data_IF_238572973605
#
_entry.id   IF_238572973605
#
_cell.length_a   1.000
_cell.length_b   1.000
_cell.length_c   1.000
_cell.angle_alpha   90.00
_cell.angle_beta   90.00
_cell.angle_gamma   90.00
#
_symmetry.space_group_name_H-M   'P 1'
#
loop_
_entity.id
_entity.type
_entity.pdbx_description
1 polymer ?
#
# COMPACT_ATOMS: atom_id res chain seq x y z
N UNK A 1 13.87 15.62 -4.49
CA UNK A 1 14.76 15.80 -5.97
C UNK A 1 13.08 15.98 -6.59
N UNK A 2 12.11 14.89 -6.79
CA UNK A 2 11.34 15.05 -7.96
C UNK A 2 10.34 16.24 -7.32
N UNK A 3 9.92 16.58 -6.23
CA UNK A 3 9.39 17.59 -6.65
C UNK A 3 9.86 18.98 -5.64
N UNK A 4 11.30 18.89 -5.99
CA UNK A 4 11.76 20.18 -5.59
C UNK A 4 12.45 20.94 -7.30
N UNK A 5 11.95 19.59 -8.11
CA UNK A 5 12.33 19.80 -9.63
C UNK A 5 11.83 21.04 -10.47
N UNK A 6 12.57 22.05 -11.03
CA UNK A 6 12.02 22.94 -12.01
C UNK A 6 11.37 22.78 -12.70
N UNK A 7 11.40 21.58 -13.09
CA UNK A 7 10.40 20.81 -14.50
C UNK A 7 9.53 19.80 -13.32
N UNK A 8 8.21 19.88 -13.81
CA UNK A 8 7.26 18.94 -12.88
C UNK A 8 7.05 17.65 -13.37
N UNK A 9 7.40 17.50 -12.50
CA UNK A 9 6.93 15.22 -12.54
C UNK A 9 5.32 14.89 -13.14
N UNK A 10 5.53 14.36 -14.06
CA UNK A 10 3.55 14.07 -13.84
C UNK A 10 3.58 12.32 -13.63
N UNK A 11 2.98 11.41 -12.63
CA UNK A 11 2.99 10.10 -12.83
C UNK A 11 1.63 9.84 -13.60
N UNK A 12 2.45 8.95 -14.46
CA UNK A 12 1.18 8.00 -15.19
C UNK A 12 1.30 7.00 -14.91
N UNK A 13 -0.04 6.27 -14.21
CA UNK A 13 -0.09 5.36 -12.85
C UNK A 13 -0.94 4.24 -13.87
N UNK A 14 -1.28 2.91 -13.64
CA UNK A 14 -1.78 2.04 -14.13
C UNK A 14 -1.10 0.33 -13.18
N UNK A 15 -2.27 -0.52 -13.02
CA UNK A 15 -1.84 -2.18 -12.38
C UNK A 15 -2.05 -1.60 -10.90
N UNK A 16 -0.70 -2.07 -10.41
CA UNK A 16 -0.69 -1.85 -8.93
C UNK A 16 0.68 -0.75 -8.41
N UNK A 17 -0.19 0.13 -8.00
CA UNK A 17 0.90 1.43 -7.35
C UNK A 17 0.91 1.65 -6.02
N UNK A 18 2.04 0.44 -5.85
CA UNK A 18 2.29 0.27 -4.16
C UNK A 18 3.55 0.59 -3.41
N UNK A 19 3.36 0.86 -2.36
CA UNK A 19 4.27 1.15 -1.13
C UNK A 19 5.41 2.93 -2.00
N UNK A 20 6.90 2.09 -2.36
CA UNK A 20 7.81 3.43 -2.77
C UNK A 20 7.61 3.71 -4.32
N UNK A 21 6.68 3.11 -5.16
CA UNK A 21 5.73 3.38 -5.93
C UNK A 21 5.08 4.61 -6.40
N UNK A 22 3.84 4.40 -4.74
CA UNK A 22 2.85 5.35 -4.43
C UNK A 22 3.75 6.69 -3.69
N UNK A 23 4.72 6.25 -3.24
CA UNK A 23 5.38 7.33 -1.94
C UNK A 23 6.23 8.74 -3.58
N UNK A 24 6.67 7.83 -4.88
CA UNK A 24 7.19 8.62 -5.74
C UNK A 24 5.76 9.03 -6.50
N UNK A 25 4.76 8.65 -6.54
CA UNK A 25 3.57 9.12 -7.06
C UNK A 25 3.02 10.60 -6.76
N UNK A 26 2.70 10.27 -5.14
CA UNK A 26 3.08 11.28 -4.65
C UNK A 26 3.93 12.51 -4.51
N UNK A 27 4.93 12.62 -5.01
CA UNK A 27 6.13 13.64 -5.22
C UNK A 27 5.98 14.16 -6.37
N UNK A 28 4.90 13.68 -7.44
CA UNK A 28 4.98 14.07 -8.64
C UNK A 28 3.56 15.49 -8.43
N UNK A 29 3.86 16.51 -9.47
CA UNK A 29 3.31 17.25 -9.19
C UNK A 29 1.63 16.98 -9.98
N UNK A 30 1.31 15.51 -10.77
CA UNK A 30 -0.02 15.17 -11.33
C UNK A 30 0.14 14.11 -11.33
N UNK A 31 -0.71 13.54 -11.09
CA UNK A 31 -1.06 11.70 -10.84
C UNK A 31 -2.45 11.52 -11.93
N UNK A 32 -1.89 10.95 -13.24
CA UNK A 32 -2.90 10.31 -13.87
C UNK A 32 -2.89 8.76 -13.95
N UNK A 33 -4.32 8.37 -14.05
CA UNK A 33 -4.40 6.82 -13.55
C UNK A 33 -4.92 6.13 -14.42
N UNK A 34 -4.88 4.99 -14.73
CA UNK A 34 -5.94 4.06 -15.51
C UNK A 34 -7.15 3.92 -14.49
N UNK A 35 -8.31 3.44 -15.22
CA UNK A 35 -9.39 2.86 -14.46
C UNK A 35 -8.84 1.57 -13.86
N UNK A 36 -9.18 0.65 -12.86
CA UNK A 36 -8.83 -0.31 -12.47
C UNK A 36 -7.42 -0.38 -11.35
N UNK A 37 -6.84 0.62 -11.60
CA UNK A 37 -5.64 0.98 -11.00
C UNK A 37 -5.89 0.87 -9.30
N UNK A 38 -4.91 -0.02 -8.52
CA UNK A 38 -4.65 -0.30 -7.35
C UNK A 38 -3.62 0.58 -6.82
N UNK A 39 -4.00 1.02 -5.52
CA UNK A 39 -3.59 1.88 -4.85
C UNK A 39 -2.90 1.81 -3.47
N UNK A 40 -1.67 1.40 -2.97
CA UNK A 40 -1.57 1.05 -1.16
C UNK A 40 0.00 1.68 -1.01
N UNK A 41 -0.41 1.70 0.82
CA UNK A 41 0.58 1.74 1.19
C UNK A 41 0.87 0.43 2.20
N UNK A 42 1.29 -0.50 1.63
CA UNK A 42 1.66 -2.38 2.27
C UNK A 42 2.79 -2.11 3.30
N UNK A 43 3.36 -1.88 3.53
CA UNK A 43 4.69 -2.21 3.98
C UNK A 43 4.29 -2.48 5.50
N UNK A 44 3.66 -2.01 5.84
CA UNK A 44 2.85 -2.65 7.73
C UNK A 44 2.73 -4.06 7.44
N UNK A 45 2.31 -4.73 6.36
CA UNK A 45 2.64 -6.49 6.47
C UNK A 45 4.02 -6.64 5.96
N UNK A 46 4.98 -6.31 5.99
CA UNK A 46 6.14 -6.14 6.17
C UNK A 46 6.98 -5.82 7.55
N UNK A 47 6.25 -5.58 8.82
CA UNK A 47 6.76 -4.83 9.59
C UNK A 47 7.21 -3.29 9.66
N UNK A 48 6.86 -2.92 8.59
CA UNK A 48 7.11 -1.26 7.88
C UNK A 48 6.52 -0.25 8.29
N UNK A 49 6.97 1.10 8.10
CA UNK A 49 6.27 2.16 7.75
C UNK A 49 6.92 2.25 6.20
N UNK A 50 6.10 3.16 5.45
CA UNK A 50 6.65 4.08 4.31
C UNK A 50 7.64 4.71 4.87
N UNK A 51 8.92 5.07 3.39
CA UNK A 51 10.17 5.05 4.17
C UNK A 51 10.70 6.38 3.14
N UNK A 52 9.98 6.86 2.44
CA UNK A 52 10.20 8.31 1.02
C UNK A 52 8.96 9.20 1.21
N UNK A 53 8.60 9.62 2.50
CA UNK A 53 7.45 10.44 2.52
C UNK A 53 6.38 10.26 2.63
N UNK A 54 5.83 8.89 2.58
CA UNK A 54 4.81 7.88 2.43
C UNK A 54 3.96 8.85 3.34
N UNK A 55 4.00 8.43 4.77
CA UNK A 55 3.42 8.71 5.79
C UNK A 55 3.29 10.22 6.42
N UNK A 56 3.90 11.25 5.89
CA UNK A 56 3.82 12.52 5.30
C UNK A 56 2.90 13.09 4.54
N UNK A 57 2.99 12.55 3.14
CA UNK A 57 2.65 12.95 1.98
C UNK A 57 0.74 12.43 2.09
N UNK A 58 0.66 10.96 2.19
CA UNK A 58 -0.51 10.49 2.70
C UNK A 58 -1.83 10.81 3.04
N UNK A 59 -1.32 11.95 4.66
CA UNK A 59 -2.64 12.32 4.98
C UNK A 59 -2.92 13.86 4.53
N UNK A 60 -1.37 14.49 3.61
CA UNK A 60 -1.80 15.64 3.12
C UNK A 60 -2.53 15.64 1.93
N UNK A 61 -2.85 14.15 1.16
CA UNK A 61 -3.08 14.01 -0.31
C UNK A 61 -4.88 13.36 0.13
N UNK A 62 -4.72 12.23 1.12
CA UNK A 62 -6.01 11.77 1.34
C UNK A 62 -6.72 11.87 2.70
N UNK A 63 -5.97 13.01 3.74
CA UNK A 63 -6.72 13.10 4.97
C UNK A 63 -6.67 12.04 5.72
N UNK A 64 -6.87 12.08 6.99
CA UNK A 64 -6.50 10.97 8.06
C UNK A 64 -7.37 9.35 7.64
N UNK A 65 -8.37 9.41 7.92
CA UNK A 65 -8.98 8.25 7.40
C UNK A 65 -8.44 7.31 7.06
N UNK A 66 -8.63 7.53 5.16
CA UNK A 66 -7.58 6.97 4.21
C UNK A 66 -6.45 6.65 4.37
N UNK A 67 -5.58 7.80 4.76
CA UNK A 67 -3.83 7.95 4.93
C UNK A 67 -3.63 6.02 6.25
N UNK A 68 -5.00 6.29 7.37
CA UNK A 68 -4.61 4.97 7.95
C UNK A 68 -5.11 3.90 7.82
N UNK A 69 -6.33 3.82 6.97
CA UNK A 69 -5.94 2.74 6.19
C UNK A 69 -4.96 1.84 5.11
N UNK A 70 -4.58 2.57 4.80
CA UNK A 70 -3.75 2.67 3.39
C UNK A 70 -2.20 1.93 4.47
N UNK A 71 -1.61 3.17 5.36
CA UNK A 71 -0.52 2.66 6.40
C UNK A 71 -0.29 2.40 7.24
N UNK A 72 -1.61 2.17 8.17
CA UNK A 72 -1.82 1.33 9.20
C UNK A 72 -2.24 -0.28 9.10
N UNK A 73 -3.29 -0.26 7.98
CA UNK A 73 -4.04 -1.86 7.71
C UNK A 73 -3.67 -2.06 6.79
N UNK A 74 -2.62 -1.34 5.97
CA UNK A 74 -2.25 -2.20 4.84
C UNK A 74 -3.45 -1.99 3.20
N UNK A 75 -4.13 -1.06 3.72
CA UNK A 75 -5.64 -1.44 2.99
C UNK A 75 -5.19 -1.05 1.23
N UNK A 76 -5.89 -1.63 0.29
CA UNK A 76 -5.69 -0.99 -1.28
C UNK A 76 -7.01 -0.03 -1.52
N UNK A 77 -6.62 0.54 -1.97
CA UNK A 77 -7.74 2.10 -2.67
C UNK A 77 -8.13 1.75 -4.33
N UNK A 78 -8.86 1.76 -4.50
CA UNK A 78 -8.81 1.97 -6.18
C UNK A 78 -8.81 3.64 -6.88
N UNK A 79 -8.48 3.28 -7.94
CA UNK A 79 -7.90 4.66 -8.41
C UNK A 79 -9.57 5.49 -8.77
N UNK A 80 -10.27 4.99 -9.32
CA UNK A 80 -11.95 5.55 -8.81
C UNK A 80 -12.16 6.36 -7.34
N UNK A 81 -11.91 5.65 -6.36
CA UNK A 81 -12.04 6.12 -5.02
C UNK A 81 -10.96 7.15 -4.83
N UNK A 82 -9.61 7.09 -5.17
CA UNK A 82 -9.13 8.22 -5.11
C UNK A 82 -9.08 9.36 -6.07
N UNK A 83 -9.71 9.45 -7.19
CA UNK A 83 -10.35 10.11 -8.57
C UNK A 83 -11.55 11.33 -7.74
N UNK A 84 -12.40 10.64 -7.21
CA UNK A 84 -13.78 10.73 -6.08
C UNK A 84 -13.42 11.95 -5.22
N UNK A 85 -12.25 10.92 -4.40
CA UNK A 85 -11.40 12.02 -3.39
C UNK A 85 -10.28 12.93 -3.66
N UNK A 86 -10.27 13.53 -5.30
CA UNK A 86 -9.35 14.28 -5.26
C UNK A 86 -8.37 14.52 -5.51
N UNK A 87 -7.25 12.78 -5.09
CA UNK A 87 -6.03 12.67 -4.70
C UNK A 87 -5.45 12.19 -6.32
N UNK A 88 -6.43 11.80 -6.96
CA UNK A 88 -5.89 11.57 -9.10
C UNK A 88 -6.56 12.56 -9.42
N UNK A 89 -5.73 13.23 -10.36
CA UNK A 89 -5.73 14.53 -11.05
C UNK A 89 -6.91 14.15 -12.83
N UNK A 90 -6.35 12.81 -13.42
CA UNK A 90 -7.01 12.43 -14.06
C UNK A 90 -7.36 11.03 -13.82
N UNK A 91 -8.65 10.19 -14.17
CA UNK A 91 -8.87 9.21 -14.67
C UNK A 91 -9.26 8.88 -16.08
N UNK A 92 -8.39 7.96 -16.87
CA UNK A 92 -8.56 7.72 -18.22
C UNK A 92 -7.29 6.63 -18.87
N UNK A 93 -8.05 5.84 -19.62
CA UNK A 93 -7.08 5.46 -20.71
C UNK A 93 -6.12 5.64 -21.20
N UNK A 94 -5.95 6.93 -21.67
CA UNK A 94 -4.82 7.97 -22.43
C UNK A 94 -4.58 8.71 -21.39
N UNK A 95 -3.32 8.41 -20.54
CA UNK A 95 -2.74 9.03 -19.74
C UNK A 95 -2.00 10.04 -20.04
N UNK A 96 -1.10 9.89 -21.47
CA UNK A 96 -0.16 11.08 -22.08
C UNK A 96 -1.06 12.03 -22.54
N UNK A 97 -2.05 12.08 -23.33
CA UNK A 97 -2.96 13.40 -23.31
C UNK A 97 -3.35 13.60 -22.45
N UNK A 98 -4.20 13.25 -21.49
CA UNK A 98 -4.27 13.59 -20.00
C UNK A 98 -2.99 14.78 -19.49
N UNK A 99 -2.03 14.29 -19.50
CA UNK A 99 -0.55 14.57 -18.38
C UNK A 99 -0.86 15.69 -19.29
N UNK A 100 -0.69 16.13 -21.17
CA UNK A 100 -0.73 17.55 -21.75
C UNK A 100 -1.46 18.28 -21.61
N UNK A 101 -2.16 18.03 -20.77
CA UNK A 101 -3.48 18.90 -20.54
C UNK A 101 -2.51 20.06 -19.03
N UNK A 102 -2.16 19.50 -18.88
CA UNK A 102 -1.21 20.20 -17.26
C UNK A 102 0.27 20.82 -17.28
N UNK A 103 0.23 20.83 -19.24
CA UNK A 103 1.66 21.41 -19.28
C UNK A 103 1.15 23.12 -18.76
N UNK A 104 2.29 24.05 -18.61
CA UNK A 104 2.42 25.48 -18.17
C UNK A 104 1.90 25.44 -16.80
N UNK A 105 0.75 24.48 -16.03
CA UNK A 105 0.51 24.81 -15.26
C UNK A 105 1.52 24.72 -13.71
N UNK A 106 0.70 25.41 -12.79
CA UNK A 106 1.61 26.04 -11.78
C UNK A 106 0.46 24.64 -10.29
N UNK A 107 0.92 24.16 -9.86
CA UNK A 107 0.64 23.02 -8.44
C UNK A 107 1.02 23.51 -7.71
N UNK A 108 0.63 23.82 -6.39
CA UNK A 108 1.98 23.37 -5.16
C UNK A 108 2.28 22.16 -4.48
N UNK A 109 3.21 22.22 -4.34
CA UNK A 109 3.86 20.68 -3.86
C UNK A 109 3.36 20.11 -2.69
N UNK A 110 3.24 18.65 -2.52
CA UNK A 110 2.34 17.88 -1.92
C UNK A 110 2.95 18.62 -0.34
N UNK A 111 4.29 18.43 -0.24
CA UNK A 111 5.06 18.49 0.79
C UNK A 111 4.55 20.20 1.75
N UNK A 112 4.25 21.00 0.69
CA UNK A 112 3.82 22.86 1.35
C UNK A 112 2.65 22.96 1.66
N UNK A 113 1.80 21.41 1.43
CA UNK A 113 0.37 21.50 2.21
C UNK A 113 0.00 21.38 3.42
N UNK A 114 -0.93 21.58 4.09
CA UNK A 114 -0.69 21.98 5.81
C UNK A 114 -1.86 20.80 6.24
N UNK A 115 -1.98 19.87 7.08
CA UNK A 115 -3.03 19.24 7.93
C UNK A 115 -3.40 19.60 9.15
N UNK A 116 -4.64 19.98 9.70
CA UNK A 116 -4.81 19.93 10.71
C UNK A 116 -4.03 19.04 11.39
N UNK A 117 -3.84 18.75 12.99
CA UNK A 117 -3.61 17.75 13.37
C UNK A 117 -4.67 16.67 13.64
N UNK A 118 -4.86 15.36 13.79
CA UNK A 118 -5.58 14.69 14.82
C UNK A 118 -6.76 15.29 15.77
N UNK A 119 -7.95 15.27 16.17
CA UNK A 119 -8.39 15.59 17.35
C UNK A 119 -8.14 14.05 18.24
N UNK A 120 -8.25 14.54 19.72
CA UNK A 120 -8.44 13.34 20.05
C UNK A 120 -9.27 12.08 20.09
N UNK A 121 -10.62 12.51 19.39
CA UNK A 121 -11.24 11.25 19.12
C UNK A 121 -11.02 10.56 17.67
N UNK A 122 -10.12 11.36 17.07
CA UNK A 122 -9.92 10.85 15.80
C UNK A 122 -8.66 9.77 16.12
N UNK A 123 -7.53 10.18 16.67
CA UNK A 123 -6.35 9.51 17.53
C UNK A 123 -6.95 8.43 18.61
N UNK A 124 -7.63 8.45 19.51
CA UNK A 124 -7.98 7.34 19.34
C UNK A 124 -9.15 6.15 18.80
N UNK A 125 -9.76 7.02 18.00
CA UNK A 125 -10.44 6.04 16.99
C UNK A 125 -9.21 5.08 16.13
N UNK A 126 -8.11 5.75 15.58
CA UNK A 126 -7.03 5.12 14.71
C UNK A 126 -6.64 4.01 15.62
N UNK A 127 -6.01 4.75 17.26
CA UNK A 127 -5.43 3.49 17.41
C UNK A 127 -6.17 2.35 17.69
N UNK A 128 -7.45 2.14 18.31
CA UNK A 128 -8.27 1.12 18.22
C UNK A 128 -8.24 0.38 17.13
N UNK A 129 -8.49 0.87 15.82
CA UNK A 129 -8.49 0.29 14.61
C UNK A 129 -6.83 -0.12 14.27
N UNK A 130 -6.02 0.48 14.83
CA UNK A 130 -4.44 -0.18 14.41
C UNK A 130 -3.99 -1.35 15.70
N UNK A 131 -4.95 -0.80 16.89
CA UNK A 131 -4.31 -2.24 17.82
C UNK A 131 -5.26 -3.65 17.59
N UNK A 132 -6.28 -3.14 17.06
CA UNK A 132 -7.43 -4.88 16.45
C UNK A 132 -6.41 -5.23 15.14
N UNK A 133 -5.91 -4.68 14.26
CA UNK A 133 -5.17 -4.65 13.48
C UNK A 133 -3.87 -5.57 13.84
N UNK A 134 -3.04 -4.95 15.00
CA UNK A 134 -1.64 -5.30 14.99
C UNK A 134 -1.32 -6.95 15.55
N UNK A 135 -2.01 -7.45 16.02
CA UNK A 135 -2.47 -8.46 16.85
C UNK A 135 -1.21 -9.17 17.51
N UNK A 136 -0.08 -8.13 17.84
CA UNK A 136 1.00 -8.15 18.50
C UNK A 136 1.82 -7.41 17.98
N UNK A 137 1.67 -7.20 16.51
CA UNK A 137 3.05 -6.56 16.02
C UNK A 137 2.76 -5.24 16.18
N UNK A 138 4.17 -4.39 15.92
CA UNK A 138 4.61 -3.26 16.28
C UNK A 138 4.14 -2.27 15.05
N UNK A 139 4.27 -2.30 13.60
CA UNK A 139 4.33 -1.74 12.83
C UNK A 139 3.07 -0.96 12.78
N UNK A 140 1.82 -1.64 12.93
CA UNK A 140 0.92 -0.76 12.90
C UNK A 140 0.65 0.96 13.75
N UNK A 141 0.92 0.49 15.05
CA UNK A 141 1.14 1.71 15.57
C UNK A 141 2.41 2.46 15.65
N UNK A 142 3.15 1.89 15.26
CA UNK A 142 3.94 3.05 14.68
C UNK A 142 4.03 3.47 13.23
N UNK A 143 3.36 3.35 12.51
CA UNK A 143 2.95 3.56 11.40
C UNK A 143 1.84 4.85 12.21
N UNK A 144 0.81 4.50 12.83
CA UNK A 144 -0.08 5.95 13.19
C UNK A 144 0.53 6.37 13.83
N UNK A 145 1.69 6.58 14.68
CA UNK A 145 2.67 7.69 14.96
C UNK A 145 3.48 8.68 14.32
N UNK A 146 3.97 7.89 13.16
CA UNK A 146 4.56 8.65 12.05
C UNK A 146 3.78 9.49 11.24
N UNK A 147 2.62 8.56 11.06
CA UNK A 147 1.39 9.88 10.44
C UNK A 147 0.84 10.63 10.93
N UNK A 148 0.87 10.73 12.73
CA UNK A 148 0.58 12.05 12.90
C UNK A 148 1.70 13.33 12.67
N UNK A 149 3.12 12.68 12.50
CA UNK A 149 4.24 13.94 12.48
C UNK A 149 3.89 14.79 10.79
N UNK A 150 2.63 14.25 10.33
CA UNK A 150 2.06 14.82 9.39
C UNK A 150 1.60 16.66 9.07
N UNK A 151 1.16 16.34 10.73
CA UNK A 151 0.86 18.24 11.09
C UNK A 151 1.71 18.78 11.21
N UNK A 152 3.59 18.67 11.13
CA UNK A 152 4.25 19.50 11.06
C UNK A 152 4.95 19.69 9.94
N UNK A 153 6.28 20.64 9.68
CA UNK A 153 6.90 21.18 8.50
C UNK A 153 7.10 19.93 8.45
N UNK A 154 7.14 19.46 6.40
CA UNK A 154 7.13 18.22 5.98
C UNK A 154 9.32 18.13 5.85
N UNK A 155 9.75 19.18 6.51
CA UNK A 155 11.38 18.99 6.40
C UNK A 155 11.75 18.31 7.86
N UNK A 156 10.73 18.71 8.96
CA UNK A 156 11.12 18.02 10.13
C UNK A 156 10.44 16.68 10.12
N UNK A 157 9.49 16.24 9.61
CA UNK A 157 8.85 14.84 9.89
C UNK A 157 9.92 13.84 8.58
N UNK A 158 9.51 14.38 7.44
CA UNK A 158 10.20 13.13 6.56
C UNK A 158 11.63 12.63 7.17
N UNK A 159 12.29 13.01 7.74
CA UNK A 159 13.55 13.01 8.01
C UNK A 159 13.58 11.64 9.63
N UNK A 160 12.08 12.23 10.39
CA UNK A 160 12.00 10.63 11.20
C UNK A 160 11.48 9.79 10.71
N UNK A 161 10.77 9.97 10.27
CA UNK A 161 9.79 8.98 9.01
C UNK A 161 11.30 7.75 8.27
N UNK A 162 12.11 8.37 7.52
CA UNK A 162 12.86 8.11 7.23
C UNK A 162 14.00 6.95 8.49
N UNK A 163 14.45 8.03 9.63
CA UNK A 163 15.43 7.02 10.56
C UNK A 163 14.04 6.04 10.95
N UNK A 164 13.24 5.94 11.42
CA UNK A 164 12.61 5.01 11.86
C UNK A 164 11.93 4.11 10.91
N UNK A 165 11.93 4.43 9.56
CA UNK A 165 11.53 3.11 8.61
C UNK A 165 13.38 2.30 8.48
N UNK A 166 14.18 3.00 8.78
CA UNK A 166 15.81 2.36 8.28
C UNK A 166 16.19 1.33 10.13
N UNK A 167 15.22 1.94 11.04
CA UNK A 167 15.42 1.06 12.59
C UNK A 167 14.88 -0.50 12.16
N UNK A 168 13.35 -0.21 11.91
CA UNK A 168 12.37 -0.86 11.43
C UNK A 168 12.86 -2.26 10.44
N UNK A 169 13.82 -1.64 9.21
CA UNK A 169 14.49 -2.49 8.23
C UNK A 169 15.53 -3.63 9.18
N UNK A 170 16.07 -3.25 10.32
CA UNK A 170 16.55 -4.32 11.03
C UNK A 170 16.39 -4.96 12.20
N UNK A 171 15.09 -4.58 12.27
CA UNK A 171 14.41 -5.52 13.32
C UNK A 171 14.11 -6.94 13.10
N UNK A 172 14.06 -7.74 13.88
CA UNK A 172 13.68 -9.06 13.98
C UNK A 172 12.20 -9.59 13.48
N UNK A 173 10.90 -8.23 13.63
CA UNK A 173 10.15 -8.79 13.38
C UNK A 173 9.81 -8.67 11.80
N UNK A 174 10.32 -7.53 11.51
CA UNK A 174 10.71 -7.07 9.38
C UNK A 174 11.14 -7.95 9.09
N UNK A 175 12.28 -8.64 9.61
CA UNK A 175 13.25 -9.99 8.95
C UNK A 175 12.27 -11.30 8.94
N UNK A 176 11.89 -11.29 9.52
CA UNK A 176 10.49 -12.17 10.10
C UNK A 176 9.76 -12.29 9.01
N UNK A 177 8.78 -11.55 8.68
CA UNK A 177 7.87 -10.83 8.05
C UNK A 177 8.00 -10.94 6.43
N UNK A 178 9.66 -9.90 5.97
CA UNK A 178 9.51 -10.32 4.87
C UNK A 178 10.08 -11.64 4.15
N UNK A 179 10.84 -12.52 5.27
CA UNK A 179 11.14 -13.74 4.58
C UNK A 179 9.80 -14.93 4.85
N UNK A 180 9.12 -14.90 5.05
CA UNK A 180 7.52 -14.75 4.80
C UNK A 180 7.08 -14.67 3.59
N UNK A 181 6.61 -13.63 3.70
CA UNK A 181 6.59 -12.96 2.25
C UNK A 181 7.40 -13.19 0.83
N UNK A 182 8.39 -13.63 1.20
CA UNK A 182 9.39 -14.00 -0.68
C UNK A 182 9.00 -15.61 -0.32
N UNK A 183 8.92 -16.46 0.84
CA UNK A 183 8.88 -17.72 1.03
C UNK A 183 7.55 -17.94 0.24
N UNK A 184 6.42 -17.27 0.75
CA UNK A 184 5.15 -17.72 0.30
C UNK A 184 4.83 -17.44 -1.58
N UNK A 185 5.58 -16.48 -2.06
CA UNK A 185 6.04 -16.63 -3.73
C UNK A 185 6.69 -17.14 -4.11
N UNK A 186 7.84 -17.73 -3.68
CA UNK A 186 8.34 -18.88 -3.90
C UNK A 186 7.88 -20.48 -4.30
N UNK A 187 6.67 -20.77 -2.84
CA UNK A 187 6.44 -22.14 -3.13
C UNK A 187 5.08 -21.82 -4.12
N UNK A 188 4.80 -20.85 -4.34
CA UNK A 188 4.11 -20.19 -5.58
C UNK A 188 4.32 -20.78 -7.03
N UNK A 189 5.46 -20.19 -7.19
CA UNK A 189 6.28 -20.82 -8.82
C UNK A 189 7.85 -21.12 -8.48
N UNK A 190 7.64 -22.77 -7.76
CA UNK A 190 8.89 -23.44 -7.49
C UNK A 190 9.43 -23.73 -9.13
N UNK A 191 10.54 -23.07 -9.43
CA UNK A 191 11.50 -23.40 -10.47
C UNK A 191 11.67 -24.28 -10.91
N UNK A 192 11.50 -25.62 -9.74
CA UNK A 192 11.41 -27.21 -10.84
C UNK A 192 10.33 -27.47 -11.85
N UNK A 193 9.19 -26.56 -11.53
CA UNK A 193 7.65 -26.94 -12.16
C UNK A 193 7.64 -26.00 -13.08
N UNK A 194 8.53 -24.65 -13.41
CA UNK A 194 8.79 -24.00 -14.82
C UNK A 194 8.52 -24.48 -16.04
N UNK A 195 8.38 -25.99 -16.37
CA UNK A 195 8.36 -26.39 -17.74
C UNK A 195 7.51 -27.73 -17.54
N UNK A 196 6.68 -27.91 -16.28
CA UNK A 196 6.01 -28.67 -15.93
C UNK A 196 4.82 -28.61 -16.65
N UNK A 197 4.08 -29.27 -17.68
CA UNK A 197 2.63 -29.08 -18.32
C UNK A 197 1.58 -29.51 -17.33
N UNK A 198 0.58 -28.80 -17.25
CA UNK A 198 -0.24 -28.47 -15.75
C UNK A 198 -0.90 -29.89 -16.23
N UNK A 199 -1.48 -30.71 -15.46
CA UNK A 199 -2.37 -31.86 -15.66
C UNK A 199 -3.47 -31.79 -15.27
N UNK A 200 -4.38 -31.68 -16.28
CA UNK A 200 -6.54 -31.64 -15.46
C UNK A 200 -6.62 -32.53 -15.04
N UNK A 201 -7.03 -32.50 -13.38
CA UNK A 201 -7.37 -33.35 -12.18
C UNK A 201 -8.86 -33.43 -11.97
N UNK A 202 -9.67 -34.02 -12.78
CA UNK A 202 -11.39 -34.06 -12.56
C UNK A 202 -11.16 -34.72 -11.07
N UNK A 203 -10.95 -35.92 -10.54
CA UNK A 203 -10.77 -36.62 -9.32
C UNK A 203 -9.67 -36.71 -8.29
N UNK A 204 -10.13 -36.66 -7.01
CA UNK A 204 -9.44 -36.23 -5.82
C UNK A 204 -10.23 -37.58 -5.17
N UNK A 205 -8.96 -38.26 -4.27
CA UNK A 205 -9.25 -39.05 -3.33
C UNK A 205 -8.76 -38.47 -1.74
N UNK A 206 -9.22 -38.31 -0.81
CA UNK A 206 -8.85 -37.63 0.18
C UNK A 206 -9.03 -39.15 1.53
N UNK A 207 -7.92 -39.44 2.37
CA UNK A 207 -7.68 -40.00 2.89
C UNK A 207 -7.30 -39.27 4.40
N UNK A 208 -8.71 -39.80 5.02
CA UNK A 208 -8.62 -39.09 6.65
C UNK A 208 -10.08 -37.87 6.31
N UNK A 209 -10.94 -38.08 7.46
CA UNK A 209 -12.54 -37.25 7.23
C UNK A 209 -12.23 -36.34 8.03
N UNK A 210 -10.93 -36.40 9.44
CA UNK A 210 -11.11 -35.03 10.00
C UNK A 210 -11.42 -33.39 9.68
N UNK A 211 -11.03 -32.61 10.21
CA UNK A 211 -10.95 -31.04 10.31
C UNK A 211 -10.35 -31.03 8.98
N UNK A 212 -8.90 -31.36 9.19
CA UNK A 212 -8.13 -31.21 7.79
C UNK A 212 -8.68 -31.79 6.01
N UNK A 213 -9.23 -32.94 6.16
CA UNK A 213 -9.43 -33.76 5.40
C UNK A 213 -10.81 -33.24 4.84
N UNK A 214 -11.92 -32.74 5.47
CA UNK A 214 -12.94 -32.02 5.05
C UNK A 214 -12.93 -30.54 4.27
N UNK A 215 -11.99 -29.89 4.85
CA UNK A 215 -11.45 -28.48 4.24
C UNK A 215 -10.96 -28.76 2.79
N UNK A 216 -10.17 -29.66 2.90
CA UNK A 216 -9.16 -30.22 1.57
C UNK A 216 -10.46 -30.85 0.33
N UNK A 217 -11.81 -31.20 1.04
CA UNK A 217 -12.82 -32.16 0.40
C UNK A 217 -13.83 -30.80 -0.08
N UNK A 218 -13.62 -29.95 0.44
CA UNK A 218 -14.61 -28.77 0.17
C UNK A 218 -13.74 -27.93 -0.48
N UNK A 219 -12.50 -27.45 -0.45
CA UNK A 219 -11.88 -26.70 -1.65
C UNK A 219 -11.64 -27.42 -2.72
N UNK A 220 -11.71 -28.66 -2.68
CA UNK A 220 -11.95 -29.52 -4.51
C UNK A 220 -13.12 -29.27 -4.75
N UNK A 221 -14.73 -29.35 -3.86
CA UNK A 221 -15.64 -29.29 -4.42
C UNK A 221 -16.05 -27.91 -5.05
N UNK A 222 -15.97 -27.41 -4.09
CA UNK A 222 -15.39 -25.47 -5.19
C UNK A 222 -14.41 -25.47 -5.78
N UNK A 223 -13.62 -25.87 -6.30
CA UNK A 223 -13.12 -26.22 -7.65
C UNK A 223 -13.74 -26.78 -8.43
N UNK A 224 -14.51 -27.14 -8.72
CA UNK A 224 -15.61 -27.84 -9.49
C UNK A 224 -14.78 -29.49 -9.52
N UNK A 225 -14.08 -30.35 -8.59
CA UNK A 225 -13.06 -31.47 -8.63
C UNK A 225 -14.63 -32.79 -7.78
N UNK A 226 -14.28 -33.62 -8.42
CA UNK A 226 -14.71 -34.43 -7.51
C UNK A 226 -14.05 -35.26 -6.42
N UNK A 227 -14.37 -35.71 -5.10
CA UNK A 227 -14.16 -35.76 -4.50
C UNK A 227 -14.52 -37.29 -3.77
#
# INVERSE_FOLDING_TARGET
AIEESPVPFVALLHGHVLGGGFEIAMACAWRMAKPGTRFGLPEVNMGLIPGAGGTQRAPRLLGWDMAVDMACLGQMKSAEDLFEHGAIDALTDDLEAAALQFKGSSVPKLSDRTIAPMTESEEATYSDKALKFAKGRKAPLLNLEALTWASRPFEQAQPKERALHLELRKSDESTALRHVFFAERHVTKPKFLKNAGRKDIDRVAIVGGGLMGCGIAMACLLSNRRV
#
